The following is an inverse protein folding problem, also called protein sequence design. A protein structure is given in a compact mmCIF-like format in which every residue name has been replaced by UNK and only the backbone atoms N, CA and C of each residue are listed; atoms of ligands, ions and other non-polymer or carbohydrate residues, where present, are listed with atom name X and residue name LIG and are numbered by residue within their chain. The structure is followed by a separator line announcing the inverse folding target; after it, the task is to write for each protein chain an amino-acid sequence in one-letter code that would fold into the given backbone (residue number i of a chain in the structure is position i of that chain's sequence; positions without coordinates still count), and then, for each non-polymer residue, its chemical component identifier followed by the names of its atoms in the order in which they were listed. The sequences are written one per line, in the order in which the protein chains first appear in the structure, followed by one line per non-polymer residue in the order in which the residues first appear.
data_IF_196926438078
#
_entry.id   IF_196926438078
#
_cell.length_a   1.000
_cell.length_b   1.000
_cell.length_c   1.000
_cell.angle_alpha   90.00
_cell.angle_beta   90.00
_cell.angle_gamma   90.00
#
_symmetry.space_group_name_H-M   'P 1'
#
loop_
_entity.id
_entity.type
_entity.pdbx_description
1 polymer ?
#
# COMPACT_ATOMS: atom_id res chain seq x y z
N UNK A 1 13.53 -5.21 -16.90
CA UNK A 1 14.33 -4.59 -15.81
C UNK A 1 15.02 -6.04 -15.21
N UNK A 2 16.50 -6.06 -14.76
CA UNK A 2 17.00 -7.45 -14.56
C UNK A 2 17.38 -7.26 -13.45
N UNK A 3 17.48 -7.76 -12.15
CA UNK A 3 18.16 -7.95 -10.66
C UNK A 3 19.22 -8.85 -10.87
N UNK A 4 19.63 -8.75 -9.59
CA UNK A 4 20.87 -9.58 -9.03
C UNK A 4 20.33 -10.96 -9.67
N UNK A 5 19.20 -11.57 -9.30
CA UNK A 5 18.64 -12.73 -9.15
C UNK A 5 17.70 -13.07 -10.00
N UNK A 6 17.57 -12.01 -11.28
CA UNK A 6 16.34 -12.48 -11.83
C UNK A 6 16.03 -10.97 -12.64
N UNK A 7 14.48 -10.87 -13.30
CA UNK A 7 14.63 -9.36 -13.91
C UNK A 7 12.77 -9.76 -14.22
N UNK A 8 12.03 -8.64 -14.25
CA UNK A 8 10.93 -8.75 -14.30
C UNK A 8 10.22 -7.54 -15.26
N UNK A 9 9.67 -8.02 -16.31
CA UNK A 9 9.34 -6.92 -17.23
C UNK A 9 8.20 -5.95 -16.82
N UNK A 10 7.12 -6.37 -16.12
CA UNK A 10 6.17 -5.51 -15.44
C UNK A 10 5.86 -6.15 -13.87
N UNK A 11 5.53 -4.48 -13.30
CA UNK A 11 5.42 -4.29 -12.38
C UNK A 11 3.25 -4.22 -11.88
N UNK A 12 3.10 -5.17 -10.89
CA UNK A 12 1.76 -5.19 -10.92
C UNK A 12 0.76 -4.58 -9.48
N UNK A 13 0.60 -3.55 -9.69
CA UNK A 13 0.31 -3.11 -7.69
C UNK A 13 -1.64 -3.51 -7.54
N UNK A 14 -1.70 -3.84 -6.36
CA UNK A 14 -3.27 -4.17 -6.26
C UNK A 14 -3.72 -2.41 -5.49
N UNK A 15 -4.39 -2.15 -5.96
CA UNK A 15 -5.17 -0.65 -5.55
C UNK A 15 -6.70 -1.17 -4.74
N UNK A 16 -6.73 -0.54 -3.87
CA UNK A 16 -8.22 -1.08 -3.20
C UNK A 16 -8.63 0.27 -3.12
N UNK A 17 -10.03 1.02 -3.31
CA UNK A 17 -10.96 1.50 -3.29
C UNK A 17 -12.26 1.28 -2.36
N UNK A 18 -12.24 2.01 -0.81
CA UNK A 18 -13.40 1.82 0.00
C UNK A 18 -14.21 3.34 -0.11
N UNK A 19 -15.75 2.89 -0.77
CA UNK A 19 -16.93 3.47 -0.82
C UNK A 19 -17.58 3.68 1.41
N UNK A 20 -17.97 4.96 1.35
CA UNK A 20 -18.74 4.83 2.26
C UNK A 20 -20.05 5.48 1.89
N UNK A 21 -21.47 5.14 2.60
CA UNK A 21 -22.60 6.23 2.60
C UNK A 21 -22.22 7.56 2.48
N UNK A 22 -21.62 8.18 3.21
CA UNK A 22 -21.50 9.23 3.24
C UNK A 22 -20.67 10.40 1.75
N UNK A 23 -20.90 9.16 0.72
CA UNK A 23 -20.32 9.43 -0.85
C UNK A 23 -18.54 10.13 -0.58
N UNK A 24 -17.93 9.85 0.62
CA UNK A 24 -16.25 9.98 0.51
C UNK A 24 -15.72 8.72 0.21
N UNK A 25 -14.70 8.38 -0.27
CA UNK A 25 -14.09 7.20 -0.80
C UNK A 25 -12.94 7.63 -0.10
N UNK A 26 -11.85 6.24 -0.43
CA UNK A 26 -10.59 6.31 0.04
C UNK A 26 -9.84 5.54 -0.39
N UNK A 27 -7.96 5.48 -0.96
CA UNK A 27 -7.51 4.79 -2.06
C UNK A 27 -6.64 4.36 -0.49
N UNK A 28 -5.88 2.85 -1.31
CA UNK A 28 -5.12 2.08 -0.54
C UNK A 28 -4.33 1.12 -1.43
N UNK A 29 -3.42 1.22 -1.13
CA UNK A 29 -2.25 0.09 -2.14
C UNK A 29 -1.73 -1.20 -1.43
N UNK A 30 -2.24 -2.32 -1.80
CA UNK A 30 -1.44 -3.49 -1.57
C UNK A 30 -0.21 -3.72 -2.29
N UNK A 31 1.42 -3.83 -1.46
CA UNK A 31 2.17 -4.53 -2.48
C UNK A 31 2.22 -5.71 -2.23
N UNK A 32 3.24 -6.17 -3.70
CA UNK A 32 3.84 -8.04 -3.94
C UNK A 32 2.93 -8.32 -4.52
N UNK A 33 2.67 -9.54 -4.48
CA UNK A 33 2.08 -9.91 -5.71
C UNK A 33 0.48 -9.91 -5.69
N UNK A 34 0.45 -8.81 -6.70
CA UNK A 34 -0.97 -8.14 -7.35
C UNK A 34 -2.03 -9.72 -6.68
N UNK A 35 -1.76 -10.94 -7.48
CA UNK A 35 -2.90 -11.63 -7.51
C UNK A 35 -3.60 -11.97 -6.25
N UNK A 36 -2.22 -12.62 -5.58
CA UNK A 36 -2.11 -13.13 -4.28
C UNK A 36 -3.30 -12.64 -3.47
N UNK A 37 -2.56 -10.78 -3.80
CA UNK A 37 -3.09 -9.70 -2.50
C UNK A 37 -4.81 -9.85 -2.97
N UNK A 38 -5.08 -9.72 -3.93
CA UNK A 38 -6.03 -9.32 -4.97
C UNK A 38 -7.22 -10.63 -4.08
N UNK A 39 -6.44 -11.93 -4.53
CA UNK A 39 -7.27 -12.85 -3.88
C UNK A 39 -7.84 -12.68 -2.34
N UNK A 40 -7.06 -12.92 -1.69
CA UNK A 40 -7.25 -12.55 -0.15
C UNK A 40 -8.20 -10.94 0.50
N UNK A 41 -7.99 -10.22 -0.65
CA UNK A 41 -9.28 -9.15 -0.44
C UNK A 41 -10.23 -9.44 -0.97
N UNK A 42 -10.34 -10.46 -2.06
CA UNK A 42 -11.54 -10.61 -2.23
C UNK A 42 -12.47 -11.78 -2.10
N UNK A 43 -12.10 -12.88 -1.47
CA UNK A 43 -12.26 -13.97 -1.13
C UNK A 43 -12.48 -14.15 0.45
N UNK A 44 -11.96 -13.21 1.26
CA UNK A 44 -11.48 -13.12 2.70
C UNK A 44 -11.91 -11.97 3.18
N UNK A 45 -11.54 -10.61 3.02
CA UNK A 45 -11.46 -9.51 3.50
C UNK A 45 -12.43 -8.68 3.38
N UNK A 46 -12.93 -8.65 2.29
CA UNK A 46 -13.83 -7.27 1.65
C UNK A 46 -15.21 -8.04 2.60
N UNK A 47 -15.92 -9.02 2.72
CA UNK A 47 -16.54 -9.14 3.98
C UNK A 47 -17.05 -8.46 5.09
N UNK A 48 -16.03 -8.59 5.28
CA UNK A 48 -15.25 -8.19 6.68
C UNK A 48 -15.28 -6.95 6.86
N UNK A 49 -14.79 -6.25 6.22
CA UNK A 49 -14.57 -4.64 6.21
C UNK A 49 -16.07 -3.92 5.84
N UNK A 50 -17.05 -4.77 5.09
CA UNK A 50 -18.57 -4.29 4.45
C UNK A 50 -19.18 -3.95 5.87
N UNK A 51 -19.74 -2.62 5.97
CA UNK A 51 -20.38 -2.05 7.33
C UNK A 51 -19.72 -1.85 8.42
N UNK A 52 -18.67 -2.34 8.38
CA UNK A 52 -17.71 -1.37 9.10
C UNK A 52 -17.65 0.12 8.82
N UNK A 53 -17.51 1.14 10.18
CA UNK A 53 -17.03 2.16 10.38
C UNK A 53 -15.55 2.33 10.17
N UNK A 54 -15.44 3.42 9.02
CA UNK A 54 -13.98 3.49 8.46
C UNK A 54 -13.09 3.81 9.47
N UNK A 55 -13.59 5.19 10.50
CA UNK A 55 -12.92 5.73 11.59
C UNK A 55 -12.25 4.85 12.51
N UNK A 56 -12.78 3.26 12.55
CA UNK A 56 -12.28 2.17 13.97
C UNK A 56 -11.42 1.47 13.41
N UNK A 57 -10.00 2.07 12.98
CA UNK A 57 -9.19 1.58 11.49
C UNK A 57 -8.46 0.19 12.74
N UNK A 58 -7.97 0.59 13.91
CA UNK A 58 -7.61 -0.57 14.76
C UNK A 58 -8.39 -1.43 14.74
N UNK A 59 -9.54 -1.38 15.04
CA UNK A 59 -10.34 -2.43 15.13
C UNK A 59 -10.69 -3.68 13.91
N UNK A 60 -11.10 -2.59 12.72
CA UNK A 60 -10.72 -3.22 11.33
C UNK A 60 -9.97 -4.04 11.25
N UNK A 61 -8.21 -3.23 11.43
CA UNK A 61 -7.15 -4.33 11.60
C UNK A 61 -7.05 -5.57 12.17
N UNK A 62 -7.42 -5.22 13.30
CA UNK A 62 -7.41 -6.73 13.93
C UNK A 62 -8.58 -7.27 14.07
N UNK A 63 -9.50 -7.02 13.07
CA UNK A 63 -10.71 -8.22 12.53
C UNK A 63 -10.03 -8.69 11.17
N UNK A 64 -9.47 -8.29 10.31
CA UNK A 64 -8.69 -8.51 9.51
C UNK A 64 -7.96 -9.53 9.34
N UNK A 65 -7.43 -8.99 10.58
CA UNK A 65 -5.93 -10.14 11.02
C UNK A 65 -6.15 -11.29 11.60
N UNK A 66 -7.46 -10.99 12.37
CA UNK A 66 -8.21 -12.18 13.30
C UNK A 66 -8.82 -13.43 12.61
N UNK A 67 -9.25 -13.17 11.79
CA UNK A 67 -9.76 -13.83 10.61
C UNK A 67 -8.51 -15.15 10.13
N UNK A 68 -7.13 -14.85 10.24
CA UNK A 68 -5.91 -15.48 9.69
C UNK A 68 -5.40 -16.29 11.21
N UNK A 69 -5.74 -16.48 11.91
CA UNK A 69 -5.54 -16.90 13.28
C UNK A 69 -4.38 -18.09 13.21
N UNK A 70 -4.76 -18.87 12.15
CA UNK A 70 -3.74 -20.13 11.73
C UNK A 70 -2.53 -20.13 11.07
N UNK A 71 -3.03 -19.24 9.78
CA UNK A 71 -2.41 -19.10 8.68
C UNK A 71 -2.34 -17.64 8.50
N UNK A 72 -1.07 -16.79 7.64
CA UNK A 72 -0.82 -15.28 6.97
C UNK A 72 -1.12 -14.58 7.63
N UNK A 73 -0.64 -14.52 8.73
CA UNK A 73 -0.49 -13.53 9.22
C UNK A 73 0.75 -12.44 8.78
N UNK A 74 1.22 -12.57 8.03
CA UNK A 74 2.40 -11.72 7.60
C UNK A 74 2.21 -11.81 6.02
N UNK A 75 3.15 -10.99 4.97
CA UNK A 75 3.48 -11.35 3.62
C UNK A 75 1.60 -11.09 2.86
N UNK A 76 1.14 -11.56 2.25
CA UNK A 76 0.28 -11.00 1.26
C UNK A 76 -0.99 -10.59 1.90
N UNK A 77 -1.22 -11.19 3.12
CA UNK A 77 -2.29 -10.86 4.09
C UNK A 77 -2.36 -9.69 4.80
N UNK A 78 -1.08 -9.88 5.25
CA UNK A 78 -1.06 -8.02 5.44
C UNK A 78 -0.67 -6.84 4.56
N UNK A 79 -0.19 -7.41 3.70
CA UNK A 79 -0.27 -6.22 2.33
C UNK A 79 -1.71 -6.04 1.97
N UNK A 80 -2.68 -7.17 1.91
CA UNK A 80 -4.27 -6.93 1.88
C UNK A 80 -4.58 -6.30 2.82
N UNK A 81 -4.70 -6.24 3.99
CA UNK A 81 -5.55 -5.58 5.33
C UNK A 81 -4.54 -4.11 5.25
N UNK A 82 -3.15 -4.32 5.02
CA UNK A 82 -3.01 -2.49 4.93
C UNK A 82 -3.39 -1.48 3.93
N UNK A 83 -4.06 -2.69 2.52
CA UNK A 83 -4.69 -1.60 1.30
C UNK A 83 -5.65 -1.36 2.00
N UNK A 84 -6.88 -1.86 3.07
CA UNK A 84 -7.99 -1.35 3.13
C UNK A 84 -7.38 -0.26 4.32
N UNK A 85 -6.71 -0.39 4.91
CA UNK A 85 -6.19 0.20 6.38
C UNK A 85 -5.49 1.68 5.57
N UNK A 86 -5.37 1.64 4.55
CA UNK A 86 -4.68 2.87 4.36
C UNK A 86 -5.86 3.68 3.49
N UNK A 87 -6.59 3.41 2.89
CA UNK A 87 -7.65 3.67 2.22
C UNK A 87 -8.87 3.98 3.65
N UNK A 88 -8.87 3.81 4.41
CA UNK A 88 -9.42 4.37 6.03
C UNK A 88 -8.81 5.29 6.48
N UNK A 89 -7.58 5.65 6.27
CA UNK A 89 -7.05 6.48 6.53
C UNK A 89 -7.00 7.81 5.35
N UNK A 90 -6.76 7.41 4.72
CA UNK A 90 -7.24 8.20 3.24
C UNK A 90 -8.77 8.83 3.81
N UNK A 91 -10.40 8.16 3.90
CA UNK A 91 -11.36 8.05 4.75
C UNK A 91 -11.04 9.86 5.57
N UNK A 92 -10.74 9.04 6.91
CA UNK A 92 -10.47 9.74 7.84
C UNK A 92 -10.01 11.22 7.67
N UNK A 93 -8.78 11.15 6.81
CA UNK A 93 -8.23 12.51 6.35
C UNK A 93 -9.20 13.76 5.62
N UNK A 94 -9.91 13.00 4.79
CA UNK A 94 -10.56 13.63 3.98
C UNK A 94 -12.16 14.19 4.47
N UNK A 95 -12.65 13.60 5.58
CA UNK A 95 -14.16 13.54 6.38
C UNK A 95 -13.55 14.67 7.13
N UNK A 96 -12.52 14.55 7.69
CA UNK A 96 -11.99 15.55 8.60
C UNK A 96 -11.50 17.22 8.75
N UNK A 97 -11.16 17.09 6.47
CA UNK A 97 -10.57 17.99 6.06
C UNK A 97 -8.74 17.81 6.34
N UNK A 98 -8.23 17.25 6.92
CA UNK A 98 -6.68 17.11 7.36
C UNK A 98 -5.99 16.14 6.49
N UNK A 99 -4.32 16.78 6.49
CA UNK A 99 -3.78 15.55 5.67
C UNK A 99 -3.61 14.86 6.46
N UNK A 100 -3.44 12.95 6.22
CA UNK A 100 -2.74 12.02 7.01
C UNK A 100 -1.80 12.15 8.17
N UNK A 101 -0.50 12.91 7.33
CA UNK A 101 0.43 13.04 8.42
C UNK A 101 -0.04 13.59 9.83
N UNK A 102 -1.19 14.38 9.69
CA UNK A 102 -1.46 15.31 11.06
C UNK A 102 -2.08 14.48 11.75
N UNK A 103 -2.85 13.30 11.69
CA UNK A 103 -3.65 12.01 12.03
C UNK A 103 -2.84 11.01 12.96
N UNK A 104 -1.84 11.03 11.94
CA UNK A 104 -0.39 9.95 12.58
C UNK A 104 0.49 10.68 13.51
N UNK A 105 0.26 12.45 13.78
CA UNK A 105 1.38 12.71 15.17
C UNK A 105 1.90 14.17 14.60
N UNK A 106 1.49 14.26 13.22
CA UNK A 106 2.39 16.21 12.63
C UNK A 106 3.31 15.52 11.92
N UNK A 107 3.94 16.78 11.68
CA UNK A 107 4.85 17.31 10.90
C UNK A 107 5.79 16.71 11.23
N UNK A 108 6.86 16.38 11.29
CA UNK A 108 8.15 16.09 11.71
C UNK A 108 9.00 16.42 11.09
N UNK A 109 8.90 16.35 9.63
CA UNK A 109 10.11 17.31 8.65
C UNK A 109 9.27 18.13 7.49
N UNK A 110 9.58 19.17 7.39
CA UNK A 110 9.21 20.23 5.92
C UNK A 110 9.49 19.63 4.62
N UNK A 111 10.67 19.39 4.69
CA UNK A 111 11.36 18.25 3.36
C UNK A 111 12.05 17.36 3.65
N UNK A 112 12.07 16.00 2.81
CA UNK A 112 12.88 14.89 3.27
C UNK A 112 13.86 14.94 1.65
N UNK A 113 14.85 14.56 2.32
CA UNK A 113 15.62 13.75 1.21
C UNK A 113 15.28 12.41 0.24
N UNK A 114 15.50 12.56 -0.74
CA UNK A 114 15.03 11.47 -1.87
C UNK A 114 15.62 10.56 -2.74
N UNK A 115 16.15 9.72 -2.66
CA UNK A 115 16.79 9.41 -3.65
C UNK A 115 16.46 8.13 -4.32
N UNK A 116 16.64 8.52 -5.62
CA UNK A 116 16.45 7.57 -7.01
C UNK A 116 16.43 6.51 -7.12
N UNK A 117 15.40 5.08 -7.09
CA UNK A 117 16.18 4.07 -6.40
C UNK A 117 15.94 3.19 -8.22
N UNK A 118 16.26 3.92 -9.38
CA UNK A 118 15.95 3.83 -10.67
C UNK A 118 16.76 3.11 -10.97
N UNK A 119 18.10 3.36 -10.54
CA UNK A 119 19.45 2.92 -11.64
C UNK A 119 19.45 1.29 -11.35
N UNK A 120 19.06 0.30 -12.47
CA UNK A 120 19.15 -1.26 -12.45
C UNK A 120 20.48 -1.33 -13.30
N UNK A 121 20.61 -2.78 -12.64
CA UNK A 121 21.61 -3.19 -13.28
C UNK A 121 21.54 -3.51 -14.98
N UNK A 122 23.18 -2.89 -14.93
CA UNK A 122 22.74 -2.95 -16.90
C UNK A 122 24.40 -3.83 -17.26
N UNK A 123 24.28 -4.45 -18.69
CA UNK A 123 25.28 -5.21 -19.33
C UNK A 123 26.66 -4.47 -18.90
N UNK A 124 26.13 -2.70 -19.91
CA UNK A 124 27.44 -2.47 -19.70
C UNK A 124 27.57 -0.99 -18.66
N UNK A 125 28.53 -0.84 -18.20
CA UNK A 125 28.59 0.39 -17.13
C UNK A 125 28.67 1.51 -17.08
N UNK A 126 28.99 1.87 -18.92
CA UNK A 126 28.61 3.17 -19.18
C UNK A 126 27.09 3.59 -19.44
N UNK A 127 26.20 2.64 -19.83
CA UNK A 127 24.66 2.66 -19.08
C UNK A 127 24.16 2.68 -18.34
N UNK A 128 24.77 2.77 -17.64
CA UNK A 128 24.34 2.56 -15.91
C UNK A 128 24.78 3.87 -15.43
N UNK A 129 25.99 4.25 -15.95
CA UNK A 129 26.18 5.90 -15.78
C UNK A 129 25.54 7.02 -16.58
N UNK A 130 24.84 6.63 -17.55
CA UNK A 130 24.03 7.64 -18.27
C UNK A 130 22.51 7.70 -17.46
N UNK A 131 22.16 6.55 -17.08
CA UNK A 131 20.95 6.39 -16.65
C UNK A 131 21.31 7.26 -15.03
N UNK A 132 21.85 7.05 -14.37
CA UNK A 132 22.47 7.47 -13.12
C UNK A 132 22.39 9.35 -13.08
N UNK A 133 23.26 9.79 -14.03
CA UNK A 133 23.30 11.00 -14.38
C UNK A 133 21.81 11.93 -15.10
N UNK A 134 20.89 10.60 -15.15
CA UNK A 134 19.51 10.95 -15.36
C UNK A 134 19.19 11.74 -14.34
N UNK A 135 19.01 11.30 -13.31
CA UNK A 135 18.38 11.62 -11.73
C UNK A 135 19.02 12.09 -11.10
N UNK A 136 19.85 12.51 -11.16
CA UNK A 136 20.60 13.58 -10.45
C UNK A 136 20.20 14.93 -10.79
#
# INVERSE_FOLDING_TARGET
MQISRGGFAIRNHTLVRVHTDSGISGLGEGIGNALLVKAILKEQMCELAVGQDPFNIEALRQRLLDSQVYFERQGSAICAASAIEMACWDIKGKALGVPVYQLLGGLVQKRLEAYASDVYWQKDPSDMAKEALRVV
#
